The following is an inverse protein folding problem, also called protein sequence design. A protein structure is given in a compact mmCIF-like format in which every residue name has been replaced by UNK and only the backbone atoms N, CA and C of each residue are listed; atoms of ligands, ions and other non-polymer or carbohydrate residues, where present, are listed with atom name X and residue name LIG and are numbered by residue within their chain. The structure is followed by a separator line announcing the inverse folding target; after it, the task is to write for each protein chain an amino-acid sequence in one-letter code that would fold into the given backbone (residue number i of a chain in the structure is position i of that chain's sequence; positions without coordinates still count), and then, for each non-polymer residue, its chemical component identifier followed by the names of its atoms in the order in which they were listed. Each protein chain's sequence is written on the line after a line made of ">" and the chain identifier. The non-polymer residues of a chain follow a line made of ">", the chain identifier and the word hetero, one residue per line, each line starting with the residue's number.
data_IF_212830798155
#
_entry.id   IF_212830798155
#
_cell.length_a   1.000
_cell.length_b   1.000
_cell.length_c   1.000
_cell.angle_alpha   90.00
_cell.angle_beta   90.00
_cell.angle_gamma   90.00
#
_symmetry.space_group_name_H-M   'P 1'
#
loop_
_entity.id
_entity.type
_entity.pdbx_description
1 polymer ?
#
# COMPACT_ATOMS: atom_id res chain seq x y z
N UNK A 1 3.24 17.17 4.80
CA UNK A 1 4.09 17.47 5.64
C UNK A 1 4.38 16.47 6.67
N UNK A 2 5.07 15.16 5.54
CA UNK A 2 5.93 14.00 6.18
C UNK A 2 7.11 13.89 6.33
N UNK A 3 8.03 14.68 4.92
CA UNK A 3 9.46 14.53 4.63
C UNK A 3 10.29 15.65 6.19
N UNK A 4 9.82 16.50 6.72
CA UNK A 4 10.34 16.96 7.83
C UNK A 4 10.80 16.28 9.51
N UNK A 5 9.91 15.32 9.76
CA UNK A 5 10.59 14.25 10.48
C UNK A 5 11.49 13.74 10.14
N UNK A 6 11.43 12.56 8.48
CA UNK A 6 12.80 11.98 8.56
C UNK A 6 13.73 12.58 8.11
N UNK A 7 13.78 13.73 7.90
CA UNK A 7 14.66 15.02 7.58
C UNK A 7 15.78 15.53 9.37
N UNK A 8 14.80 15.24 9.99
CA UNK A 8 14.96 15.61 11.27
C UNK A 8 16.43 14.34 11.74
N UNK A 9 15.03 13.04 11.60
CA UNK A 9 16.05 11.44 11.87
C UNK A 9 17.59 11.44 11.26
N UNK A 10 17.81 11.82 9.96
CA UNK A 10 18.32 11.95 9.27
C UNK A 10 19.73 13.04 9.55
N UNK A 11 19.19 14.37 9.92
CA UNK A 11 20.60 14.97 10.63
C UNK A 11 20.71 14.60 11.92
N UNK A 12 20.36 13.46 13.06
CA UNK A 12 20.90 13.27 13.82
C UNK A 12 21.75 11.89 13.75
N UNK A 13 21.35 11.23 13.04
CA UNK A 13 22.07 10.08 12.27
C UNK A 13 23.61 10.89 11.89
N UNK A 14 23.92 11.92 10.80
CA UNK A 14 24.62 12.41 10.62
C UNK A 14 25.75 12.73 11.36
N UNK A 15 25.30 13.36 12.77
CA UNK A 15 25.94 14.09 13.74
C UNK A 15 26.93 12.79 14.90
N UNK A 16 26.34 11.78 14.35
CA UNK A 16 26.94 10.32 15.61
C UNK A 16 28.70 10.32 15.33
N UNK A 17 29.38 10.38 13.89
CA UNK A 17 30.54 10.29 14.22
C UNK A 17 31.05 11.44 14.79
N UNK A 18 31.01 12.55 14.37
CA UNK A 18 31.56 13.49 15.07
C UNK A 18 31.33 13.41 16.19
N UNK A 19 30.84 13.33 16.95
CA UNK A 19 31.02 12.88 18.76
C UNK A 19 32.06 11.76 18.82
N UNK A 20 32.22 10.90 18.19
CA UNK A 20 33.53 10.11 18.65
C UNK A 20 34.87 10.99 17.53
N UNK A 21 34.78 11.22 16.82
CA UNK A 21 35.49 11.89 16.29
C UNK A 21 36.53 13.04 17.49
N UNK A 22 35.78 14.06 18.13
CA UNK A 22 36.03 15.41 18.79
C UNK A 22 36.41 14.40 20.18
N UNK A 23 36.59 13.38 20.59
CA UNK A 23 37.31 12.84 22.15
C UNK A 23 38.91 13.74 21.97
N UNK A 24 39.05 14.24 23.03
CA UNK A 24 40.05 14.66 23.47
C UNK A 24 41.29 14.13 23.89
N UNK A 25 40.89 12.33 23.81
CA UNK A 25 41.80 11.50 24.31
C UNK A 25 42.42 10.47 23.08
N UNK A 26 43.48 10.04 23.03
CA UNK A 26 44.15 8.89 22.46
C UNK A 26 43.14 7.49 22.73
N UNK A 27 42.38 7.22 21.70
CA UNK A 27 41.04 5.78 21.49
C UNK A 27 41.87 4.84 21.70
N UNK A 28 43.33 4.25 21.13
CA UNK A 28 44.00 3.45 21.28
C UNK A 28 44.98 3.25 22.67
N UNK A 29 45.21 4.43 23.63
CA UNK A 29 45.54 4.44 25.18
C UNK A 29 45.23 3.75 25.51
N UNK A 30 45.51 2.24 26.33
CA UNK A 30 44.92 1.51 26.96
C UNK A 30 45.19 1.72 28.52
N UNK A 31 45.37 2.55 29.04
CA UNK A 31 45.40 3.52 30.24
C UNK A 31 43.90 4.49 30.71
N UNK A 32 43.21 5.14 29.21
CA UNK A 32 42.07 5.13 28.81
C UNK A 32 40.84 4.88 28.70
N UNK A 33 41.07 3.17 29.03
CA UNK A 33 40.10 2.38 28.85
C UNK A 33 38.65 2.55 29.04
N UNK A 34 38.63 3.31 30.27
CA UNK A 34 37.34 3.89 30.92
C UNK A 34 36.82 4.91 30.20
N UNK A 35 37.42 5.73 29.52
CA UNK A 35 37.01 6.69 28.90
C UNK A 35 36.35 6.65 27.62
N UNK A 36 37.16 5.55 27.01
CA UNK A 36 36.66 5.00 26.00
C UNK A 36 35.40 4.05 26.01
N UNK A 37 35.25 3.52 26.94
CA UNK A 37 34.04 2.81 27.64
C UNK A 37 32.83 3.97 27.42
N UNK A 38 33.15 4.51 28.48
CA UNK A 38 32.08 5.78 28.79
C UNK A 38 31.79 6.38 27.83
N UNK A 39 32.83 6.90 26.78
CA UNK A 39 32.46 7.41 25.16
C UNK A 39 31.68 6.46 24.25
N UNK A 40 32.03 5.54 24.10
CA UNK A 40 31.06 4.36 23.42
C UNK A 40 29.59 4.22 23.96
N UNK A 41 29.43 4.24 25.27
CA UNK A 41 28.16 3.72 25.87
C UNK A 41 27.43 4.86 25.43
N UNK A 42 27.51 6.20 25.67
CA UNK A 42 26.97 7.05 24.83
C UNK A 42 27.00 7.58 23.65
N UNK A 43 27.36 6.75 22.89
CA UNK A 43 27.73 6.84 21.30
C UNK A 43 26.30 5.29 20.98
N UNK A 44 26.44 4.43 21.87
CA UNK A 44 25.28 3.36 22.01
C UNK A 44 24.29 3.95 22.48
N UNK A 45 23.96 4.64 23.36
CA UNK A 45 22.42 5.13 23.98
C UNK A 45 22.07 5.72 22.60
N UNK A 46 22.78 7.14 22.20
CA UNK A 46 22.40 7.66 21.35
C UNK A 46 21.53 7.37 19.93
N UNK A 47 22.16 6.51 19.40
CA UNK A 47 21.79 5.36 18.48
C UNK A 47 20.09 4.71 18.97
N UNK A 48 20.55 3.98 19.75
CA UNK A 48 18.90 3.70 20.60
C UNK A 48 18.06 4.87 20.53
N UNK A 49 18.36 6.04 21.27
CA UNK A 49 17.51 7.44 21.14
C UNK A 49 16.88 7.46 19.78
N UNK A 50 18.10 6.91 18.34
CA UNK A 50 17.67 7.61 17.32
C UNK A 50 16.78 6.68 16.56
N UNK A 51 16.97 5.62 16.82
CA UNK A 51 16.58 4.12 16.96
C UNK A 51 14.63 4.08 17.09
N UNK A 52 14.87 4.71 18.75
CA UNK A 52 13.53 4.70 19.25
C UNK A 52 12.78 5.73 18.65
N UNK A 53 12.73 7.17 17.91
CA UNK A 53 12.71 8.34 17.64
C UNK A 53 12.10 7.90 15.82
N UNK A 54 13.22 7.47 15.24
CA UNK A 54 12.59 6.43 13.70
C UNK A 54 11.25 5.87 13.71
N UNK A 55 11.39 4.84 14.92
CA UNK A 55 10.47 3.90 14.84
C UNK A 55 9.57 4.46 15.65
N UNK A 56 8.59 5.98 16.10
CA UNK A 56 7.89 6.77 16.24
C UNK A 56 7.50 7.48 15.26
N UNK A 57 8.39 7.88 14.32
CA UNK A 57 7.90 8.45 13.44
C UNK A 57 7.54 7.84 11.99
N UNK A 58 8.06 5.94 12.01
CA UNK A 58 6.78 5.77 11.28
C UNK A 58 5.92 5.05 11.61
N UNK A 59 5.36 4.92 12.83
CA UNK A 59 4.33 4.57 13.31
C UNK A 59 3.33 6.04 12.80
N UNK A 60 3.82 7.21 13.45
CA UNK A 60 2.88 8.59 13.24
C UNK A 60 2.85 8.26 11.69
N UNK A 61 3.55 8.17 10.82
CA UNK A 61 3.28 7.62 9.18
C UNK A 61 2.40 6.95 8.63
N UNK A 62 2.51 5.23 9.36
CA UNK A 62 1.43 5.03 9.67
C UNK A 62 -0.01 5.08 9.75
N UNK A 63 -0.24 5.65 10.83
CA UNK A 63 -1.44 6.08 11.16
C UNK A 63 -2.26 7.26 10.61
N UNK A 64 -0.96 7.52 9.66
CA UNK A 64 -2.06 8.71 8.61
C UNK A 64 -2.22 8.01 7.26
N UNK A 65 -1.79 7.17 6.88
CA UNK A 65 -2.31 5.93 5.98
C UNK A 65 -3.23 6.11 5.48
N UNK A 66 -4.06 6.42 4.69
CA UNK A 66 -5.65 5.97 4.25
C UNK A 66 -5.98 4.96 3.41
N UNK A 67 -4.27 4.66 2.32
CA UNK A 67 -3.98 3.92 1.18
C UNK A 67 -3.48 2.86 1.69
N UNK A 68 -4.09 1.26 1.47
CA UNK A 68 -3.28 0.23 1.57
C UNK A 68 -2.32 0.55 0.81
N UNK A 69 -2.26 0.98 -0.58
CA UNK A 69 -1.10 0.99 -1.35
C UNK A 69 -0.04 1.63 -1.01
N UNK A 70 -0.26 2.58 -0.22
CA UNK A 70 0.78 4.06 -0.11
C UNK A 70 1.18 3.32 1.49
N UNK A 71 0.53 2.81 2.09
CA UNK A 71 1.09 1.59 3.19
C UNK A 71 2.04 1.11 2.93
N UNK A 72 1.54 0.22 1.66
CA UNK A 72 2.76 -0.76 1.17
C UNK A 72 3.56 -0.40 0.76
N UNK A 73 3.71 0.92 0.06
CA UNK A 73 5.01 1.60 -0.47
C UNK A 73 6.10 1.90 0.61
N UNK A 74 5.34 2.54 1.60
CA UNK A 74 6.05 3.18 2.75
C UNK A 74 6.87 1.90 3.70
N UNK A 75 6.08 0.56 3.91
CA UNK A 75 7.24 -0.45 4.09
C UNK A 75 8.21 -1.23 3.04
N UNK A 76 7.77 -1.19 2.16
CA UNK A 76 9.09 -1.43 0.37
C UNK A 76 10.28 -0.55 0.95
N UNK A 77 9.72 0.73 0.83
CA UNK A 77 10.82 2.41 1.05
C UNK A 77 11.77 1.65 2.48
N UNK A 78 11.04 1.17 3.88
CA UNK A 78 11.99 1.01 4.70
C UNK A 78 12.61 -0.32 4.95
N UNK A 79 12.32 -0.94 3.68
CA UNK A 79 12.95 -2.33 3.91
C UNK A 79 14.64 -2.04 2.98
N UNK A 80 14.51 -0.74 1.85
CA UNK A 80 15.55 -0.59 0.92
C UNK A 80 16.58 -0.26 1.94
N UNK A 81 16.31 0.22 2.83
CA UNK A 81 17.06 1.23 3.84
C UNK A 81 17.70 -0.09 4.39
N UNK A 82 19.06 0.16 4.74
CA UNK A 82 19.47 -1.06 5.64
C UNK A 82 19.49 -0.67 7.14
N UNK A 83 18.74 -0.87 7.42
CA UNK A 83 17.73 -0.70 8.99
C UNK A 83 18.29 -2.46 9.79
N UNK A 84 18.44 -2.12 10.77
CA UNK A 84 18.49 -3.23 11.87
C UNK A 84 17.51 -3.72 12.35
N UNK A 85 17.88 -5.50 12.64
CA UNK A 85 16.44 -6.20 12.65
C UNK A 85 15.67 -5.77 13.75
N UNK A 86 15.63 -4.92 14.95
CA UNK A 86 14.32 -4.31 15.66
C UNK A 86 13.78 -3.51 14.16
N UNK A 87 14.17 -2.77 13.77
CA UNK A 87 12.62 -2.05 12.82
C UNK A 87 12.36 -2.71 11.67
N UNK A 88 12.98 -3.90 11.30
CA UNK A 88 12.63 -4.92 10.82
C UNK A 88 11.37 -5.32 11.35
N UNK A 89 11.83 -6.02 12.49
CA UNK A 89 10.47 -6.63 12.99
C UNK A 89 9.02 -5.77 13.54
N UNK A 90 9.24 -4.46 13.92
CA UNK A 90 8.24 -3.28 13.71
C UNK A 90 7.35 -2.99 12.58
N UNK A 91 8.05 -3.37 11.34
CA UNK A 91 7.74 -3.14 10.32
C UNK A 91 6.29 -4.16 9.61
N UNK A 92 7.43 -5.44 10.10
CA UNK A 92 6.70 -6.67 9.67
C UNK A 92 5.46 -6.47 10.47
N UNK A 93 5.37 -6.24 11.55
CA UNK A 93 4.17 -6.17 12.36
C UNK A 93 2.97 -5.20 11.84
N UNK A 94 2.82 -4.35 10.75
CA UNK A 94 2.72 -3.51 10.39
C UNK A 94 1.50 -4.06 9.01
N UNK A 95 2.14 -5.15 8.44
CA UNK A 95 1.36 -5.97 7.47
C UNK A 95 -0.31 -6.64 7.62
N UNK A 96 -0.14 -6.70 9.10
CA UNK A 96 -2.01 -6.86 9.28
C UNK A 96 -2.91 -5.71 9.57
N UNK A 97 -2.44 -4.78 9.66
CA UNK A 97 -2.79 -3.37 9.41
C UNK A 97 -2.93 -2.61 7.87
N UNK A 98 -1.85 -2.99 7.08
CA UNK A 98 -2.42 -2.97 5.73
C UNK A 98 -3.01 -4.12 5.15
N UNK A 99 -3.21 -4.97 5.61
CA UNK A 99 -4.43 -6.22 5.06
C UNK A 99 -5.58 -5.44 5.94
N UNK A 100 -6.05 -5.35 6.84
CA UNK A 100 -7.17 -4.35 7.37
C UNK A 100 -7.84 -3.12 6.89
N UNK A 101 -6.63 -2.45 6.61
CA UNK A 101 -6.88 -1.93 5.68
C UNK A 101 -7.44 -1.40 4.21
N UNK A 102 -7.11 -2.67 4.08
CA UNK A 102 -7.36 -2.89 2.17
C UNK A 102 -8.77 -3.93 1.80
N UNK A 103 -8.90 -4.51 3.41
CA UNK A 103 -10.09 -4.99 2.89
C UNK A 103 -11.32 -3.89 3.52
N UNK A 104 -11.00 -3.21 4.41
CA UNK A 104 -12.16 -2.02 4.40
C UNK A 104 -12.09 -1.30 2.77
N UNK A 105 -11.40 -0.77 2.23
CA UNK A 105 -11.17 -0.21 0.70
C UNK A 105 -12.09 -1.19 -0.10
N UNK A 106 -11.97 -2.73 -0.21
CA UNK A 106 -12.25 -3.28 -1.06
C UNK A 106 -13.53 -3.50 -0.46
N UNK A 107 -14.62 -3.71 0.61
CA UNK A 107 -15.51 -3.37 1.10
C UNK A 107 -16.64 -2.21 0.62
N UNK A 108 -15.66 -0.75 0.48
CA UNK A 108 -16.26 0.17 -0.02
C UNK A 108 -16.65 0.13 -1.40
N UNK A 109 -15.81 -0.78 -2.27
CA UNK A 109 -15.40 -0.76 -3.60
C UNK A 109 -16.66 -1.31 -3.83
N UNK A 110 -16.72 -2.49 -3.32
CA UNK A 110 -17.92 -3.52 -3.07
C UNK A 110 -19.30 -3.23 -2.64
N UNK A 111 -19.59 -2.48 -2.19
CA UNK A 111 -20.70 -1.34 -1.87
C UNK A 111 -20.72 -0.29 -3.03
N UNK A 112 -19.67 -0.01 -3.48
CA UNK A 112 -20.14 1.29 -4.84
C UNK A 112 -20.47 0.12 -6.19
N UNK A 113 -19.92 -0.71 -5.87
CA UNK A 113 -20.35 -1.70 -7.11
C UNK A 113 -21.69 -1.98 -7.26
N UNK A 114 -22.57 -2.58 -5.98
CA UNK A 114 -23.22 -3.39 -5.67
C UNK A 114 -24.74 -2.25 -5.58
N UNK A 115 -24.33 -0.87 -5.19
CA UNK A 115 -25.41 -0.10 -5.47
C UNK A 115 -25.39 0.91 -6.81
N UNK A 116 -24.40 1.23 -7.24
CA UNK A 116 -24.53 1.54 -8.67
C UNK A 116 -24.83 0.56 -9.96
N UNK A 117 -24.78 -0.85 -9.43
CA UNK A 117 -25.10 -1.46 -11.17
C UNK A 117 -26.06 -1.62 -11.75
N UNK A 118 -27.41 -1.07 -10.94
CA UNK A 118 -28.66 -0.73 -11.78
C UNK A 118 -28.75 0.84 -12.40
N UNK A 119 -27.64 1.47 -11.89
CA UNK A 119 -27.62 2.70 -12.24
C UNK A 119 -26.36 3.71 -12.42
N UNK A 120 -25.42 3.05 -12.96
CA UNK A 120 -23.78 3.32 -12.49
C UNK A 120 -24.02 5.12 -12.85
N UNK A 121 -23.14 6.05 -12.27
CA UNK A 121 -22.68 6.89 -12.12
C UNK A 121 -21.47 7.41 -13.76
N UNK A 122 -22.39 7.48 -14.76
CA UNK A 122 -21.56 7.82 -15.78
C UNK A 122 -21.49 8.94 -16.42
N UNK A 123 -20.31 9.25 -16.66
CA UNK A 123 -19.78 10.52 -17.48
C UNK A 123 -20.57 11.09 -18.59
N UNK A 124 -20.72 12.42 -18.64
CA UNK A 124 -21.09 13.25 -20.00
C UNK A 124 -20.67 12.47 -21.31
N UNK A 125 -21.36 11.71 -22.36
CA UNK A 125 -21.00 11.47 -23.47
C UNK A 125 -20.70 10.25 -23.56
N UNK A 126 -21.01 9.50 -22.66
CA UNK A 126 -20.99 7.47 -22.77
C UNK A 126 -22.28 7.00 -23.47
N UNK A 127 -22.20 6.14 -23.94
CA UNK A 127 -23.00 5.57 -24.14
C UNK A 127 -23.61 4.76 -22.69
N UNK A 128 -24.77 4.49 -22.74
CA UNK A 128 -25.68 3.65 -21.25
C UNK A 128 -24.62 2.42 -20.92
N UNK A 129 -24.59 1.66 -21.82
CA UNK A 129 -23.92 0.28 -22.05
C UNK A 129 -22.46 0.09 -21.78
N UNK A 130 -21.57 1.26 -22.64
CA UNK A 130 -19.83 1.55 -22.77
C UNK A 130 -19.89 1.93 -21.38
N UNK A 131 -20.58 2.74 -20.33
CA UNK A 131 -20.15 3.93 -19.74
C UNK A 131 -20.39 2.88 -18.21
N UNK A 132 -21.79 1.96 -18.13
CA UNK A 132 -21.40 1.01 -16.92
C UNK A 132 -20.67 -0.29 -17.00
N UNK A 133 -20.03 -0.43 -18.29
CA UNK A 133 -18.74 -1.62 -17.93
C UNK A 133 -17.65 -0.58 -17.80
N UNK A 134 -17.43 0.52 -18.01
CA UNK A 134 -15.97 1.24 -18.16
C UNK A 134 -16.14 1.50 -16.44
N UNK A 135 -17.38 1.94 -15.94
CA UNK A 135 -17.30 2.26 -14.48
C UNK A 135 -17.74 0.95 -13.70
N UNK A 136 -17.54 0.03 -14.23
CA UNK A 136 -17.18 -1.58 -13.49
C UNK A 136 -16.03 -2.08 -13.96
N UNK A 137 -15.20 -1.18 -14.75
CA UNK A 137 -13.92 -1.79 -15.03
C UNK A 137 -12.72 -0.46 -14.02
N UNK A 138 -13.41 0.55 -13.94
CA UNK A 138 -12.38 1.23 -13.02
C UNK A 138 -12.37 0.99 -11.65
N UNK A 139 -14.12 0.53 -11.00
CA UNK A 139 -13.92 -0.09 -9.44
C UNK A 139 -13.01 -1.50 -9.84
N UNK A 140 -12.97 -2.21 -10.38
CA UNK A 140 -12.20 -3.61 -10.70
C UNK A 140 -10.67 -3.21 -10.55
N UNK A 141 -10.23 -2.03 -11.79
CA UNK A 141 -8.81 -1.30 -11.36
C UNK A 141 -8.51 -1.19 -10.03
N UNK A 142 -9.34 -0.30 -9.70
CA UNK A 142 -9.09 0.15 -7.99
C UNK A 142 -9.17 -1.22 -6.97
N UNK A 143 -9.22 -1.99 -7.00
CA UNK A 143 -9.24 -3.52 -6.33
C UNK A 143 -8.18 -3.94 -6.22
N UNK A 144 -7.66 -4.05 -7.83
CA UNK A 144 -6.32 -5.00 -8.96
C UNK A 144 -5.40 -4.34 -7.96
N UNK A 145 -5.20 -2.87 -7.87
CA UNK A 145 -4.07 -2.19 -8.19
C UNK A 145 -3.12 -2.47 -6.35
N UNK A 146 -3.98 -2.71 -5.50
CA UNK A 146 -3.25 -2.82 -4.37
C UNK A 146 -2.59 -4.29 -4.05
N UNK A 147 -3.25 -5.23 -4.81
CA UNK A 147 -2.92 -6.64 -4.01
C UNK A 147 -2.64 -6.91 -5.26
N UNK A 148 -2.17 -6.99 -6.09
CA UNK A 148 -1.20 -7.15 -6.98
C UNK A 148 0.28 -6.70 -6.48
N UNK A 149 0.30 -5.53 -5.66
CA UNK A 149 1.66 -4.96 -4.95
C UNK A 149 1.71 -6.04 -4.19
N UNK A 150 0.73 -6.54 -3.08
CA UNK A 150 0.83 -7.53 -2.41
C UNK A 150 1.60 -9.11 -2.32
N UNK A 151 1.02 -9.46 -4.24
CA UNK A 151 1.19 -10.51 -4.47
C UNK A 151 2.48 -10.82 -4.78
N UNK A 152 3.08 -9.83 -5.19
CA UNK A 152 4.60 -9.23 -5.33
C UNK A 152 5.74 -9.33 -4.34
N UNK A 153 5.13 -9.11 -3.16
CA UNK A 153 5.75 -8.88 -1.93
C UNK A 153 6.59 -10.33 -1.90
N UNK A 154 7.90 -10.17 -0.85
CA UNK A 154 8.47 -11.44 -0.38
C UNK A 154 8.38 -11.92 0.65
N UNK A 155 7.19 -11.35 1.76
CA UNK A 155 6.94 -12.15 2.85
C UNK A 155 6.10 -13.06 2.76
N UNK A 156 5.24 -13.09 1.23
CA UNK A 156 4.27 -13.98 1.06
C UNK A 156 2.85 -13.49 2.20
N UNK A 157 3.02 -11.99 2.11
CA UNK A 157 1.43 -11.51 2.99
C UNK A 157 0.04 -12.01 2.48
N UNK A 158 0.21 -12.69 0.94
CA UNK A 158 -1.26 -13.18 0.70
C UNK A 158 -1.69 -14.73 0.93
N UNK A 159 0.08 -15.52 1.45
CA UNK A 159 -0.27 -16.78 1.86
C UNK A 159 -0.57 -16.77 3.32
N UNK A 160 -0.63 -15.82 4.09
CA UNK A 160 -1.14 -15.62 5.79
C UNK A 160 -2.59 -15.92 5.85
N UNK A 161 -3.46 -16.72 6.62
CA UNK A 161 -4.65 -16.50 7.35
C UNK A 161 -5.35 -15.57 6.47
N UNK A 162 -4.90 -13.94 7.02
CA UNK A 162 -5.80 -13.09 6.58
C UNK A 162 -5.52 -12.49 5.03
N UNK A 163 -4.68 -13.14 4.35
CA UNK A 163 -4.26 -12.89 3.53
C UNK A 163 -4.89 -13.51 2.09
N UNK A 164 -5.09 -14.93 2.56
CA UNK A 164 -5.92 -15.53 1.83
C UNK A 164 -7.41 -15.45 1.88
N UNK A 165 -7.51 -14.70 2.96
CA UNK A 165 -9.22 -14.57 3.19
C UNK A 165 -9.68 -13.39 2.61
N UNK A 166 -8.63 -12.13 2.72
CA UNK A 166 -8.55 -10.66 1.43
C UNK A 166 -8.26 -11.20 0.06
N UNK A 167 -7.43 -12.04 -0.29
CA UNK A 167 -7.68 -12.26 -1.66
C UNK A 167 -8.74 -13.48 -2.38
N UNK A 168 -9.43 -13.86 -1.52
CA UNK A 168 -11.32 -15.00 -1.60
C UNK A 168 -11.67 -14.27 -2.38
N UNK A 169 -11.84 -12.74 -0.97
CA UNK A 169 -12.60 -11.79 -1.61
C UNK A 169 -12.83 -10.88 -2.45
N UNK A 170 -11.40 -10.95 -2.84
CA UNK A 170 -11.53 -9.99 -4.30
C UNK A 170 -11.45 -10.87 -5.37
N UNK A 171 -11.30 -12.23 -5.14
CA UNK A 171 -11.67 -13.18 -6.65
C UNK A 171 -12.99 -13.01 -6.76
N UNK A 172 -13.74 -12.88 -5.43
CA UNK A 172 -15.33 -13.13 -5.70
C UNK A 172 -16.13 -11.78 -6.39
N UNK A 173 -15.13 -10.92 -6.18
CA UNK A 173 -15.33 -9.20 -6.40
C UNK A 173 -15.70 -9.29 -8.19
N UNK A 174 -14.07 -9.96 -8.39
CA UNK A 174 -13.65 -9.95 -9.63
C UNK A 174 -14.42 -10.48 -10.93
N UNK A 175 -14.87 -11.93 -10.31
CA UNK A 175 -15.85 -12.57 -10.85
C UNK A 175 -17.39 -11.72 -11.20
N UNK A 176 -17.94 -11.24 -9.82
CA UNK A 176 -19.00 -10.15 -9.75
C UNK A 176 -19.02 -9.14 -10.92
N UNK A 177 -17.81 -8.43 -11.06
CA UNK A 177 -17.63 -7.85 -12.37
C UNK A 177 -17.49 -8.16 -13.54
N UNK A 178 -16.89 -9.56 -13.73
CA UNK A 178 -16.74 -9.97 -15.04
C UNK A 178 -18.14 -10.62 -15.45
N UNK A 179 -19.02 -11.08 -14.61
CA UNK A 179 -20.35 -11.18 -14.97
C UNK A 179 -21.10 -10.34 -15.22
N UNK A 180 -21.23 -9.09 -14.77
CA UNK A 180 -21.61 -7.53 -15.26
C UNK A 180 -21.36 -7.16 -16.67
N UNK A 181 -20.18 -7.30 -16.62
CA UNK A 181 -19.50 -7.11 -17.81
C UNK A 181 -20.20 -8.12 -18.98
N UNK A 182 -20.15 -9.10 -19.08
CA UNK A 182 -20.37 -10.54 -19.69
C UNK A 182 -22.40 -10.49 -19.97
N UNK A 183 -22.96 -10.12 -18.87
CA UNK A 183 -24.38 -9.30 -19.19
C UNK A 183 -24.58 -8.11 -20.31
N UNK A 184 -23.86 -7.34 -20.09
CA UNK A 184 -24.16 -5.91 -20.61
C UNK A 184 -23.73 -6.51 -22.23
N UNK A 185 -22.49 -6.84 -22.53
CA UNK A 185 -22.16 -7.21 -23.89
C UNK A 185 -23.06 -8.27 -24.64
N UNK A 186 -23.62 -9.32 -23.96
CA UNK A 186 -24.68 -10.05 -24.78
C UNK A 186 -26.50 -9.01 -24.47
N UNK A 187 -26.52 -7.83 -23.55
CA UNK A 187 -27.59 -7.56 -24.10
C UNK A 187 -27.24 -6.40 -25.35
N UNK A 188 -25.81 -5.73 -25.75
CA UNK A 188 -25.49 -4.97 -26.61
C UNK A 188 -25.74 -5.59 -27.84
N UNK A 189 -25.02 -6.93 -27.84
CA UNK A 189 -25.03 -7.16 -29.15
C UNK A 189 -26.71 -8.17 -29.42
N UNK A 190 -27.53 -8.52 -28.70
CA UNK A 190 -28.91 -9.04 -28.54
C UNK A 190 -29.36 -7.91 -29.17
N UNK A 191 -29.30 -6.57 -28.89
CA UNK A 191 -30.05 -4.90 -29.74
C UNK A 191 -29.76 -5.01 -30.93
N UNK A 192 -27.76 -4.74 -31.09
CA UNK A 192 -27.76 -4.34 -32.22
C UNK A 192 -28.02 -5.51 -33.33
N UNK A 193 -28.33 -7.35 -32.70
CA UNK A 193 -28.85 -8.46 -34.45
C UNK A 193 -30.03 -7.80 -34.38
N UNK A 194 -30.97 -7.21 -33.62
CA UNK A 194 -32.43 -7.06 -33.54
C UNK A 194 -32.55 -5.51 -34.69
N UNK A 195 -31.41 -4.29 -34.02
CA UNK A 195 -32.04 -3.60 -34.96
C UNK A 195 -31.55 -3.58 -36.22
N UNK A 196 -30.25 -4.51 -36.73
CA UNK A 196 -29.95 -4.77 -38.13
C UNK A 196 -30.94 -5.36 -38.76
N UNK A 197 -31.77 -6.90 -37.97
CA UNK A 197 -32.24 -7.55 -38.84
C UNK A 197 -33.88 -6.19 -39.25
N UNK A 198 -33.91 -5.19 -38.47
CA UNK A 198 -35.22 -4.57 -38.71
C UNK A 198 -34.63 -3.62 -40.03
N UNK A 199 -33.60 -3.20 -39.53
CA UNK A 199 -32.84 -2.32 -40.54
C UNK A 199 -33.05 -2.91 -42.20
N UNK A 200 -32.69 -4.19 -42.27
CA UNK A 200 -33.01 -5.13 -43.82
C UNK A 200 -33.72 -5.29 -44.13
N UNK A 201 -34.99 -5.17 -42.88
CA UNK A 201 -36.33 -5.03 -43.52
C UNK A 201 -37.10 -3.95 -44.76
N UNK A 202 -36.39 -2.81 -44.28
CA UNK A 202 -36.66 -1.76 -44.97
C UNK A 202 -36.64 -1.70 -46.30
N UNK A 203 -37.47 -0.97 -46.96
CA UNK A 203 -37.26 -1.30 -48.83
C UNK A 203 -36.41 0.00 -48.62
N UNK A 204 -35.33 -0.54 -49.94
CA UNK A 204 -35.00 0.99 -50.03
C UNK A 204 -35.88 2.48 -50.86
#
# INVERSE_FOLDING_TARGET
>A
GGGGVIDAVAAQVDDLPRRIESVEFDIFDRSREEEWASAMEGFRSRVSEIESSAGSSIERAFRRLRSSEGAFELVENFRTLRSRPALHRRIDERFRDILDQYDRELGQIERMFREGRDGPPIGPGYRPTSGAVAWALDLYHRAKRPILRFQGSRDGMLSSGPGLAVKRRYLNFARSVDEYKGGHFREWEAKVNSTVAEGLRRPI
#
